data_IF_765915659314
#
_entry.id   IF_765915659314
#
_cell.length_a   1.000
_cell.length_b   1.000
_cell.length_c   1.000
_cell.angle_alpha   90.00
_cell.angle_beta   90.00
_cell.angle_gamma   90.00
#
_symmetry.space_group_name_H-M   'P 1'
#
loop_
_entity.id
_entity.type
_entity.pdbx_description
1 polymer ?
#
# COMPACT_ATOMS: atom_id res chain seq x y z
N UNK A 1 -15.64 -35.93 5.38
CA UNK A 1 -15.08 -35.22 4.38
C UNK A 1 -13.93 -34.28 4.61
N UNK A 2 -12.67 -34.21 4.22
CA UNK A 2 -11.44 -33.68 4.77
C UNK A 2 -12.00 -32.00 4.46
N UNK A 3 -11.78 -31.17 5.66
CA UNK A 3 -11.93 -30.17 6.20
C UNK A 3 -11.20 -29.03 5.08
N UNK A 4 -9.61 -29.15 4.56
CA UNK A 4 -9.13 -28.59 4.40
C UNK A 4 -8.21 -29.63 2.92
N UNK A 5 -9.08 -30.72 2.59
CA UNK A 5 -7.97 -31.34 1.36
C UNK A 5 -7.61 -30.87 0.21
N UNK A 6 -8.26 -30.44 -0.77
CA UNK A 6 -7.89 -29.42 -1.92
C UNK A 6 -6.73 -28.40 -1.63
N UNK A 7 -7.56 -27.02 -1.08
CA UNK A 7 -6.59 -25.85 -0.70
C UNK A 7 -5.55 -26.09 0.11
N UNK A 8 -5.67 -27.39 0.99
CA UNK A 8 -4.24 -27.37 1.58
C UNK A 8 -3.04 -28.00 0.86
N UNK A 9 -3.45 -28.79 -0.03
CA UNK A 9 -1.85 -29.09 -1.35
C UNK A 9 -1.91 -28.12 -1.91
N UNK A 10 -3.00 -27.02 -1.75
CA UNK A 10 -2.73 -25.80 -2.90
C UNK A 10 -1.65 -24.94 -2.72
N UNK A 11 -2.16 -24.63 -1.64
CA UNK A 11 -1.41 -24.10 -1.04
C UNK A 11 -0.21 -23.78 -0.27
N UNK A 12 0.02 -25.21 -0.13
CA UNK A 12 1.85 -26.24 0.32
C UNK A 12 2.08 -26.17 -1.32
N UNK A 13 1.86 -26.63 -2.22
CA UNK A 13 2.52 -26.52 -3.20
C UNK A 13 2.88 -25.03 -3.78
N UNK A 14 1.95 -23.70 -3.64
CA UNK A 14 2.19 -22.53 -3.95
C UNK A 14 3.60 -22.06 -2.70
N UNK A 15 3.54 -22.28 -1.85
CA UNK A 15 4.89 -21.79 -0.73
C UNK A 15 5.59 -22.36 -1.32
N UNK A 16 5.65 -23.92 -1.66
CA UNK A 16 7.42 -24.85 -1.95
C UNK A 16 7.54 -23.81 -3.36
N UNK A 17 6.63 -23.35 -4.06
CA UNK A 17 7.31 -22.63 -5.21
C UNK A 17 7.16 -20.96 -4.87
N UNK A 18 6.92 -20.86 -3.64
CA UNK A 18 7.64 -19.32 -3.57
C UNK A 18 8.58 -19.46 -2.63
N UNK A 19 8.89 -20.70 -2.46
CA UNK A 19 10.76 -20.75 -1.56
C UNK A 19 11.80 -20.79 -2.71
N UNK A 20 11.32 -21.89 -3.75
CA UNK A 20 12.11 -22.15 -4.90
C UNK A 20 12.52 -20.86 -6.06
N UNK A 21 11.31 -20.43 -6.41
CA UNK A 21 10.99 -19.44 -6.96
C UNK A 21 11.67 -17.98 -7.11
N UNK A 22 11.44 -17.49 -5.95
CA UNK A 22 11.65 -16.49 -5.24
C UNK A 22 13.03 -15.82 -5.48
N UNK A 23 14.05 -17.14 -5.49
CA UNK A 23 15.58 -16.80 -5.99
C UNK A 23 15.56 -16.56 -7.62
N UNK A 24 15.19 -17.23 -7.98
CA UNK A 24 15.23 -17.08 -9.70
C UNK A 24 14.27 -15.95 -10.40
N UNK A 25 13.20 -16.17 -10.32
CA UNK A 25 12.35 -15.11 -10.60
C UNK A 25 11.33 -14.39 -9.86
N UNK A 26 11.91 -13.05 -9.54
CA UNK A 26 11.53 -11.63 -8.55
C UNK A 26 10.64 -10.99 -9.67
N UNK A 27 9.18 -10.77 -8.62
CA UNK A 27 8.71 -9.32 -9.58
C UNK A 27 9.13 -8.14 -9.13
N UNK A 28 9.00 -7.84 -7.69
CA UNK A 28 9.87 -6.97 -7.56
C UNK A 28 11.07 -6.50 -8.00
N UNK A 29 12.09 -7.49 -8.24
CA UNK A 29 13.20 -6.87 -9.26
C UNK A 29 13.14 -6.79 -10.53
N UNK A 30 11.96 -7.60 -10.81
CA UNK A 30 11.33 -7.20 -12.60
C UNK A 30 10.61 -5.60 -12.45
N UNK A 31 10.05 -5.50 -11.57
CA UNK A 31 9.72 -4.35 -11.54
C UNK A 31 10.26 -3.21 -11.72
N UNK A 32 11.69 -3.14 -10.76
CA UNK A 32 12.83 -2.25 -10.72
C UNK A 32 14.31 -2.15 -12.09
N UNK A 33 14.10 -3.14 -12.73
CA UNK A 33 15.42 -3.79 -13.44
C UNK A 33 14.57 -4.03 -15.10
N UNK A 34 13.47 -4.03 -15.44
CA UNK A 34 12.64 -4.32 -16.79
C UNK A 34 13.79 -3.40 -17.59
N UNK A 35 14.94 -2.51 -17.49
CA UNK A 35 15.64 -1.51 -18.20
C UNK A 35 14.51 -0.39 -18.44
N UNK A 36 13.24 -0.06 -18.24
CA UNK A 36 12.68 0.80 -18.69
C UNK A 36 13.00 1.98 -17.49
N UNK A 37 13.20 1.82 -16.14
CA UNK A 37 13.99 2.76 -15.18
C UNK A 37 15.41 3.44 -15.57
N UNK A 38 15.53 4.25 -15.91
CA UNK A 38 16.67 5.17 -15.63
C UNK A 38 17.41 5.94 -14.34
N UNK A 39 18.52 5.53 -13.73
CA UNK A 39 19.15 6.53 -12.82
C UNK A 39 20.20 7.30 -13.42
N UNK A 40 20.01 8.57 -12.86
CA UNK A 40 21.48 9.38 -12.71
C UNK A 40 22.66 9.15 -11.67
N UNK A 41 23.92 8.85 -12.64
CA UNK A 41 24.87 8.55 -11.69
C UNK A 41 25.61 9.58 -11.22
N UNK A 42 25.92 9.75 -10.39
CA UNK A 42 26.71 10.82 -9.37
C UNK A 42 28.36 11.53 -10.20
N UNK A 43 28.66 12.73 -10.15
CA UNK A 43 29.56 12.66 -10.91
C UNK A 43 30.92 12.59 -10.46
N UNK A 44 31.37 12.17 -10.77
CA UNK A 44 33.26 11.81 -10.30
C UNK A 44 34.14 12.73 -9.94
N UNK A 45 35.08 12.09 -8.97
CA UNK A 45 35.83 13.67 -8.39
C UNK A 45 36.67 14.42 -9.58
N UNK A 46 36.88 13.43 -10.29
CA UNK A 46 38.14 13.74 -11.61
C UNK A 46 37.52 14.77 -12.77
N UNK A 47 36.83 14.47 -12.56
CA UNK A 47 35.57 15.30 -13.56
C UNK A 47 35.14 16.73 -13.04
N UNK A 48 34.67 16.50 -11.72
CA UNK A 48 34.77 17.62 -11.05
C UNK A 48 35.33 18.50 -10.26
N UNK A 49 37.06 18.21 -10.97
CA UNK A 49 38.29 18.73 -10.72
C UNK A 49 38.60 19.30 -11.88
N UNK A 50 38.32 18.46 -12.83
CA UNK A 50 38.40 19.31 -14.60
C UNK A 50 37.80 20.36 -14.63
N UNK A 51 36.05 20.30 -14.93
CA UNK A 51 35.21 21.31 -14.47
C UNK A 51 35.61 22.50 -13.66
N UNK A 52 36.07 22.17 -12.36
CA UNK A 52 36.29 23.34 -11.36
C UNK A 52 37.69 23.82 -11.74
N UNK A 53 38.48 23.78 -12.35
CA UNK A 53 39.41 24.05 -13.44
C UNK A 53 39.52 24.80 -14.16
N UNK A 54 38.73 24.59 -15.14
CA UNK A 54 38.06 25.56 -16.01
C UNK A 54 37.51 27.31 -15.54
N UNK A 55 38.80 28.22 -15.52
CA UNK A 55 38.08 29.47 -15.26
C UNK A 55 37.26 29.73 -15.26
N UNK A 56 35.96 30.79 -15.08
CA UNK A 56 35.49 31.76 -14.74
C UNK A 56 36.49 32.61 -14.99
N UNK A 57 36.01 33.49 -16.49
CA UNK A 57 36.92 35.27 -16.68
C UNK A 57 38.04 35.25 -15.60
N UNK A 58 39.20 35.24 -15.66
CA UNK A 58 40.60 35.83 -14.45
C UNK A 58 39.49 37.94 -14.59
N UNK A 59 39.24 38.05 -13.86
CA UNK A 59 39.28 39.12 -13.23
C UNK A 59 40.62 39.64 -12.13
N UNK A 60 41.38 39.98 -12.77
CA UNK A 60 42.87 40.22 -12.42
C UNK A 60 43.04 41.23 -11.33
N UNK A 61 43.24 40.25 -9.80
CA UNK A 61 43.27 40.80 -8.91
C UNK A 61 44.93 39.95 -7.96
N UNK A 62 45.60 40.65 -8.39
CA UNK A 62 46.82 40.44 -7.60
C UNK A 62 47.04 40.61 -5.85
N UNK A 63 47.38 39.59 -5.40
CA UNK A 63 47.61 39.53 -3.56
C UNK A 63 47.27 38.07 -3.10
N UNK A 64 48.92 38.05 -2.60
CA UNK A 64 49.73 37.28 -1.13
C UNK A 64 48.61 35.90 -0.65
N UNK A 65 49.74 35.21 0.00
CA UNK A 65 50.25 34.16 1.04
C UNK A 65 49.49 33.14 1.04
N UNK A 66 49.99 32.25 1.03
CA UNK A 66 49.43 30.96 1.51
C UNK A 66 50.54 29.80 2.35
N UNK A 67 50.34 30.28 3.70
CA UNK A 67 50.94 29.72 5.06
C UNK A 67 50.16 28.15 5.22
N UNK A 68 51.49 27.80 4.95
CA UNK A 68 51.97 25.72 5.29
C UNK A 68 50.30 25.60 5.82
N UNK A 69 49.80 24.33 5.48
CA UNK A 69 48.84 23.27 6.11
C UNK A 69 49.38 21.81 6.01
N UNK A 70 49.38 21.31 7.09
CA UNK A 70 49.59 19.95 6.75
C UNK A 70 48.70 19.03 6.04
N UNK A 71 49.30 18.10 5.47
CA UNK A 71 48.68 16.57 5.32
C UNK A 71 47.78 16.13 5.62
N UNK A 72 46.16 15.91 6.16
CA UNK A 72 45.72 15.33 6.75
C UNK A 72 44.13 15.87 5.92
N UNK A 73 43.60 15.19 5.62
CA UNK A 73 42.25 15.76 4.80
C UNK A 73 42.12 15.61 3.05
N UNK A 74 42.62 14.95 2.26
CA UNK A 74 43.15 14.46 0.60
C UNK A 74 41.39 14.45 0.31
N UNK A 75 40.33 14.42 0.61
CA UNK A 75 39.00 14.05 -0.35
C UNK A 75 38.22 14.79 -0.34
N UNK A 76 38.02 16.39 0.25
CA UNK A 76 36.92 17.11 0.44
C UNK A 76 37.36 18.56 -0.35
N UNK A 77 36.66 18.97 -1.89
CA UNK A 77 36.86 19.73 -2.20
C UNK A 77 35.63 20.75 -2.63
N UNK A 78 35.79 21.51 -2.98
CA UNK A 78 35.08 22.88 -2.89
C UNK A 78 34.29 23.17 -4.18
N UNK A 79 33.52 22.96 -5.45
CA UNK A 79 33.13 23.35 -6.29
C UNK A 79 32.06 24.77 -6.49
N UNK A 80 32.61 25.70 -7.80
CA UNK A 80 31.16 26.78 -7.60
C UNK A 80 29.55 25.79 -8.26
N UNK A 81 28.92 26.01 -7.47
CA UNK A 81 27.71 25.37 -7.93
C UNK A 81 26.84 25.49 -9.40
N UNK A 82 27.56 26.64 -9.37
CA UNK A 82 26.97 26.98 -11.37
C UNK A 82 27.64 25.97 -12.11
N UNK A 83 28.49 25.32 -12.03
CA UNK A 83 29.36 24.68 -13.08
C UNK A 83 28.12 23.80 -13.90
N UNK A 84 28.63 23.61 -15.12
CA UNK A 84 27.78 22.72 -15.83
C UNK A 84 28.20 21.08 -16.05
N UNK A 85 27.86 20.76 -15.28
CA UNK A 85 27.56 19.32 -14.86
C UNK A 85 26.47 18.75 -15.81
N UNK A 86 26.77 17.50 -16.65
CA UNK A 86 25.98 16.97 -17.33
C UNK A 86 25.74 15.49 -16.45
N UNK A 87 24.68 15.21 -15.69
CA UNK A 87 25.00 13.61 -15.53
C UNK A 87 24.22 12.88 -16.88
N UNK A 88 25.23 11.53 -16.38
CA UNK A 88 24.89 10.53 -17.11
C UNK A 88 23.97 9.68 -16.30
N UNK A 89 23.38 9.50 -17.60
CA UNK A 89 21.85 8.19 -17.68
C UNK A 89 22.10 7.28 -17.86
N UNK A 90 21.72 6.14 -16.69
CA UNK A 90 22.38 4.45 -16.93
C UNK A 90 20.86 3.72 -17.01
N UNK A 91 20.87 2.60 -17.17
CA UNK A 91 19.31 2.01 -16.80
C UNK A 91 19.96 0.82 -15.47
N UNK A 92 18.91 0.93 -14.97
CA UNK A 92 19.04 0.11 -13.11
C UNK A 92 19.54 -1.45 -13.85
N UNK A 93 20.09 -1.98 -13.15
CA UNK A 93 20.81 -3.22 -13.00
C UNK A 93 20.39 -3.65 -12.02
N UNK A 94 20.16 -5.44 -11.73
CA UNK A 94 19.78 -6.20 -10.59
C UNK A 94 21.30 -5.83 -9.20
N UNK A 95 22.51 -5.86 -10.28
CA UNK A 95 23.48 -5.89 -8.69
C UNK A 95 23.14 -4.05 -8.52
N UNK A 96 22.86 -3.27 -8.85
CA UNK A 96 22.78 -2.09 -8.13
C UNK A 96 21.77 -1.90 -7.19
N UNK A 97 20.88 -2.48 -7.47
CA UNK A 97 19.27 -2.50 -6.54
C UNK A 97 19.44 -3.20 -5.11
N UNK A 98 20.98 -3.85 -4.88
CA UNK A 98 20.83 -4.79 -3.65
C UNK A 98 21.69 -3.73 -2.54
N UNK A 99 21.98 -2.55 -2.92
CA UNK A 99 22.53 -1.91 -2.11
C UNK A 99 21.35 -0.68 -1.94
N UNK A 100 19.94 -0.96 -2.37
CA UNK A 100 19.13 0.53 -2.11
C UNK A 100 18.30 -0.07 -0.75
N UNK A 101 18.09 1.29 0.23
CA UNK A 101 17.42 0.79 1.77
C UNK A 101 16.31 -0.05 1.27
N UNK A 102 16.32 -1.11 2.59
CA UNK A 102 15.32 -1.67 2.63
C UNK A 102 14.74 -2.08 0.96
N UNK A 103 15.49 -2.92 0.22
CA UNK A 103 15.32 -3.27 -0.93
C UNK A 103 14.73 -5.16 -0.45
N UNK A 104 15.39 -5.64 0.67
CA UNK A 104 14.77 -7.50 1.09
C UNK A 104 12.84 -6.75 1.33
N UNK A 105 13.18 -5.75 2.08
CA UNK A 105 11.22 -5.34 2.65
C UNK A 105 10.63 -5.29 1.18
N UNK A 106 11.27 -4.69 0.33
CA UNK A 106 10.11 -4.25 -1.06
C UNK A 106 10.69 -5.69 -1.79
N UNK A 107 11.58 -6.02 -2.08
CA UNK A 107 10.97 -7.61 -2.94
C UNK A 107 10.43 -8.59 -2.63
N UNK A 108 10.04 -8.75 -1.46
CA UNK A 108 9.37 -9.45 -0.57
C UNK A 108 7.67 -9.03 -0.49
N UNK A 109 7.81 -7.86 -0.19
CA UNK A 109 6.23 -7.41 -0.30
C UNK A 109 5.79 -7.36 -1.66
N UNK A 110 6.26 -7.32 -2.68
CA UNK A 110 5.92 -7.49 -4.15
C UNK A 110 5.93 -8.74 -4.77
N UNK A 111 6.78 -9.57 -4.67
CA UNK A 111 6.69 -10.89 -5.00
C UNK A 111 5.80 -12.22 -4.08
N UNK A 112 5.73 -11.59 -2.60
CA UNK A 112 4.89 -12.14 -1.54
C UNK A 112 3.54 -12.07 -2.50
N UNK A 113 3.17 -10.72 -2.56
CA UNK A 113 1.73 -9.93 -2.99
C UNK A 113 1.45 -10.30 -4.19
N UNK A 114 2.04 -10.99 -5.39
CA UNK A 114 1.90 -11.95 -6.43
C UNK A 114 1.33 -12.94 -6.31
N UNK A 115 2.17 -13.86 -5.39
CA UNK A 115 1.79 -15.24 -4.71
C UNK A 115 0.20 -15.13 -4.57
N UNK A 116 0.15 -14.48 -3.49
CA UNK A 116 -1.21 -13.94 -2.50
C UNK A 116 -2.63 -13.69 -3.74
N UNK A 117 -2.35 -13.07 -5.12
CA UNK A 117 -3.00 -13.09 -6.07
C UNK A 117 -3.50 -14.22 -6.71
N UNK A 118 -2.43 -15.23 -6.88
CA UNK A 118 -2.77 -16.53 -7.47
C UNK A 118 -3.04 -17.59 -6.91
N UNK A 119 -2.53 -17.72 -5.27
CA UNK A 119 -3.42 -18.71 -4.46
C UNK A 119 -4.96 -17.90 -4.29
N UNK A 120 -5.38 -16.57 -4.29
CA UNK A 120 -6.17 -16.00 -4.32
C UNK A 120 -7.42 -16.56 -5.62
N UNK A 121 -6.72 -15.90 -6.56
CA UNK A 121 -7.46 -16.42 -8.02
C UNK A 121 -7.77 -18.00 -8.32
N UNK A 122 -6.87 -18.73 -7.83
CA UNK A 122 -6.89 -20.10 -7.82
C UNK A 122 -8.02 -20.57 -6.49
N UNK A 123 -8.07 -20.08 -6.03
CA UNK A 123 -9.10 -20.84 -4.65
C UNK A 123 -10.03 -20.24 -5.23
N UNK A 124 -10.60 -19.01 -5.79
CA UNK A 124 -11.51 -18.44 -6.18
C UNK A 124 -12.32 -19.21 -7.55
N UNK A 125 -11.57 -19.77 -8.46
CA UNK A 125 -11.63 -20.67 -9.74
C UNK A 125 -12.29 -21.68 -8.96
N UNK A 126 -11.49 -22.56 -7.92
CA UNK A 126 -11.83 -23.50 -7.49
C UNK A 126 -13.15 -23.70 -7.21
N UNK A 127 -13.38 -22.56 -6.08
CA UNK A 127 -14.81 -21.91 -5.54
C UNK A 127 -16.25 -22.34 -6.76
N UNK A 128 -15.96 -21.20 -7.43
CA UNK A 128 -16.95 -21.49 -8.69
C UNK A 128 -17.08 -22.69 -9.90
N UNK A 129 -16.12 -23.65 -10.11
CA UNK A 129 -16.27 -24.68 -10.69
C UNK A 129 -16.67 -25.94 -10.03
N UNK A 130 -16.50 -25.81 -8.92
CA UNK A 130 -16.66 -27.36 -7.85
C UNK A 130 -17.74 -27.21 -6.31
N UNK A 131 -17.98 -25.83 -6.23
CA UNK A 131 -19.20 -25.69 -4.96
C UNK A 131 -18.68 -26.22 -3.54
N UNK A 132 -17.59 -26.00 -3.01
CA UNK A 132 -17.34 -27.04 -1.73
C UNK A 132 -17.97 -26.53 -0.91
N UNK A 133 -18.94 -27.56 -0.08
CA UNK A 133 -20.21 -26.89 0.88
C UNK A 133 -19.05 -26.36 2.19
N UNK A 134 -17.81 -27.17 2.62
CA UNK A 134 -17.66 -27.16 3.91
C UNK A 134 -16.28 -26.81 3.81
N UNK A 135 -15.47 -26.19 3.08
CA UNK A 135 -13.59 -25.81 3.61
C UNK A 135 -13.66 -24.19 3.40
N UNK A 136 -13.19 -24.21 4.79
CA UNK A 136 -12.10 -22.51 5.11
C UNK A 136 -11.28 -22.60 4.17
N UNK A 137 -11.90 -21.00 3.60
CA UNK A 137 -10.96 -20.59 2.72
C UNK A 137 -9.64 -20.05 3.39
N UNK A 138 -8.59 -21.12 2.58
CA UNK A 138 -7.17 -20.43 3.14
C UNK A 138 -6.49 -19.31 2.51
N UNK A 139 -7.10 -19.14 1.49
CA UNK A 139 -6.27 -18.01 0.59
C UNK A 139 -6.55 -16.87 1.22
N UNK A 140 -7.43 -16.39 2.89
CA UNK A 140 -7.84 -15.43 3.60
C UNK A 140 -6.50 -15.36 4.32
N UNK A 141 -5.45 -16.62 4.77
CA UNK A 141 -4.57 -16.50 5.56
C UNK A 141 -3.31 -15.40 4.65
N UNK A 142 -3.80 -16.11 3.20
CA UNK A 142 -2.24 -15.32 2.57
C UNK A 142 -2.80 -13.94 2.71
N UNK A 143 -3.87 -13.19 2.04
CA UNK A 143 -4.29 -11.72 2.06
C UNK A 143 -3.81 -11.48 3.27
N UNK A 144 -3.93 -12.15 4.69
CA UNK A 144 -3.83 -11.41 6.15
C UNK A 144 -2.61 -11.37 6.19
N UNK A 145 -1.45 -12.56 6.02
CA UNK A 145 -0.24 -12.40 5.81
C UNK A 145 0.31 -11.03 5.01
N UNK A 146 -0.55 -11.09 3.76
CA UNK A 146 -0.05 -9.86 3.11
C UNK A 146 -0.38 -8.30 3.74
N UNK A 147 -1.54 -8.24 4.54
CA UNK A 147 -1.98 -7.14 4.66
C UNK A 147 -0.88 -6.61 6.41
N UNK A 148 -0.48 -7.82 6.87
CA UNK A 148 1.18 -7.82 8.01
C UNK A 148 2.08 -7.31 7.53
N UNK A 149 2.66 -8.00 5.94
CA UNK A 149 3.81 -7.17 5.47
C UNK A 149 3.60 -5.66 5.61
N UNK A 150 2.76 -5.73 4.88
CA UNK A 150 2.20 -3.74 4.32
C UNK A 150 2.40 -2.96 5.31
N UNK A 151 1.79 -3.62 6.60
CA UNK A 151 1.65 -2.52 7.54
C UNK A 151 3.10 -2.62 8.49
N UNK A 152 3.60 -3.37 8.33
CA UNK A 152 4.77 -3.58 8.91
C UNK A 152 5.72 -2.89 8.42
N UNK A 153 5.57 -2.79 7.00
CA UNK A 153 6.70 -2.38 5.68
C UNK A 153 6.44 -0.62 6.27
N UNK A 154 4.84 -0.13 6.16
CA UNK A 154 4.54 1.13 6.68
C UNK A 154 5.24 1.61 8.16
N UNK A 155 4.89 0.50 9.07
CA UNK A 155 5.74 0.96 10.77
C UNK A 155 6.93 1.22 10.27
N UNK A 156 7.77 0.50 9.65
CA UNK A 156 9.31 0.43 9.36
C UNK A 156 9.66 1.93 8.55
N UNK A 157 8.72 2.48 7.28
CA UNK A 157 9.15 3.80 6.80
C UNK A 157 8.61 4.69 8.26
N UNK A 158 7.50 4.38 8.96
CA UNK A 158 7.30 5.52 10.05
C UNK A 158 8.45 5.97 10.95
N UNK A 159 8.90 4.67 11.44
CA UNK A 159 10.15 4.23 12.44
C UNK A 159 11.33 5.39 11.99
N UNK A 160 11.67 5.08 10.68
CA UNK A 160 12.66 5.91 9.70
C UNK A 160 12.36 7.39 10.01
N UNK A 161 11.43 7.85 9.66
CA UNK A 161 10.73 9.08 10.01
C UNK A 161 11.21 9.81 11.10
N UNK A 162 10.48 8.79 12.60
CA UNK A 162 10.94 8.94 13.73
C UNK A 162 12.14 9.66 14.01
N UNK A 163 13.04 8.71 13.47
CA UNK A 163 14.53 8.44 14.25
C UNK A 163 15.05 9.58 13.35
N UNK A 164 14.34 10.73 12.20
CA UNK A 164 14.86 11.38 11.82
C UNK A 164 14.59 13.04 12.60
N UNK A 165 15.89 13.58 12.90
CA UNK A 165 15.28 14.87 13.56
C UNK A 165 14.49 16.48 13.09
N UNK A 166 13.80 15.81 12.63
CA UNK A 166 12.28 16.42 11.43
C UNK A 166 11.23 16.60 12.40
N UNK A 167 10.77 18.12 12.34
CA UNK A 167 9.08 17.55 12.90
C UNK A 167 8.39 16.99 11.84
N UNK A 168 8.80 16.25 10.99
CA UNK A 168 8.01 15.34 9.71
C UNK A 168 7.17 14.51 10.48
N UNK A 169 7.46 13.46 11.57
CA UNK A 169 6.87 12.77 12.28
C UNK A 169 5.41 13.69 13.76
N UNK A 170 5.94 14.82 13.67
CA UNK A 170 4.50 15.26 14.13
C UNK A 170 3.20 15.85 13.33
N UNK A 171 3.97 15.97 11.92
CA UNK A 171 2.11 15.75 10.64
C UNK A 171 1.57 14.58 10.53
N UNK A 172 2.37 13.52 10.73
CA UNK A 172 2.03 12.22 10.54
C UNK A 172 1.02 11.90 12.01
N UNK A 173 1.52 11.68 13.43
CA UNK A 173 1.11 11.97 14.52
C UNK A 173 -0.61 12.81 14.49
N UNK A 174 -0.38 13.96 13.79
CA UNK A 174 -1.34 15.03 13.65
C UNK A 174 -2.63 14.46 12.73
N UNK A 175 -2.27 14.15 11.27
CA UNK A 175 -2.91 13.40 10.94
C UNK A 175 -3.75 12.08 11.06
N UNK A 176 -3.39 11.56 11.85
CA UNK A 176 -3.74 10.13 12.70
C UNK A 176 -4.57 10.63 13.20
N UNK A 177 -4.87 11.49 14.44
CA UNK A 177 -5.70 12.67 15.29
C UNK A 177 -6.55 12.65 14.85
N UNK A 178 -6.23 13.56 12.94
CA UNK A 178 -7.21 14.35 12.47
C UNK A 178 -8.24 13.03 11.84
N UNK A 179 -7.26 11.77 11.52
CA UNK A 179 -8.36 10.85 10.99
C UNK A 179 -9.12 9.96 12.41
N UNK A 180 -9.35 9.85 13.38
CA UNK A 180 -9.45 9.72 14.08
C UNK A 180 -11.02 9.68 14.67
N UNK A 181 -10.96 11.43 14.45
CA UNK A 181 -11.91 12.37 14.61
C UNK A 181 -12.50 12.21 13.36
N UNK A 182 -12.48 12.39 12.37
CA UNK A 182 -13.15 12.18 10.43
C UNK A 182 -13.78 10.94 11.13
N UNK A 183 -13.00 9.55 11.25
CA UNK A 183 -13.39 8.25 11.73
C UNK A 183 -14.13 8.06 12.65
N UNK A 184 -14.85 8.98 13.72
CA UNK A 184 -15.89 8.71 14.36
C UNK A 184 -17.29 9.85 14.02
N UNK A 185 -16.89 10.94 13.42
CA UNK A 185 -17.90 11.84 12.61
C UNK A 185 -18.36 10.81 11.36
N UNK A 186 -17.48 9.80 10.73
CA UNK A 186 -18.11 9.44 9.42
C UNK A 186 -19.18 7.91 10.26
N UNK A 187 -18.90 7.08 11.33
CA UNK A 187 -19.65 6.29 11.65
C UNK A 187 -20.86 6.61 12.50
N UNK A 188 -20.83 7.91 13.01
CA UNK A 188 -21.97 8.46 13.49
C UNK A 188 -22.90 8.59 12.31
N UNK A 189 -22.80 8.74 11.11
CA UNK A 189 -23.20 9.19 9.81
C UNK A 189 -24.80 8.01 9.54
N UNK A 190 -25.65 8.36 9.47
CA UNK A 190 -26.81 7.19 9.19
C UNK A 190 -26.58 6.64 8.06
N UNK A 191 -27.49 5.24 7.71
CA UNK A 191 -26.91 4.66 6.85
C UNK A 191 -27.69 4.49 4.94
N UNK A 192 -29.15 5.71 5.69
CA UNK A 192 -29.36 6.06 4.76
C UNK A 192 -28.64 7.33 3.48
N UNK A 193 -27.14 7.76 4.24
CA UNK A 193 -26.68 8.31 3.44
C UNK A 193 -25.22 7.75 2.80
N UNK A 194 -24.63 6.71 4.47
CA UNK A 194 -23.82 6.16 3.85
C UNK A 194 -23.79 4.67 4.22
N UNK A 195 -22.79 3.86 3.36
CA UNK A 195 -23.50 2.47 3.39
C UNK A 195 -22.26 1.68 3.43
N UNK A 196 -22.63 1.45 4.96
CA UNK A 196 -21.71 0.43 5.59
C UNK A 196 -22.12 -1.06 5.99
N UNK A 197 -23.25 -0.86 6.49
CA UNK A 197 -23.90 -2.09 6.58
C UNK A 197 -23.39 -2.41 8.23
N UNK A 198 -22.94 -1.48 8.96
CA UNK A 198 -22.94 -1.52 10.49
C UNK A 198 -23.78 -1.39 11.47
N UNK A 199 -24.73 -0.71 10.95
CA UNK A 199 -25.94 -0.70 12.08
C UNK A 199 -27.26 -1.78 11.65
N UNK A 200 -27.34 -2.09 10.99
CA UNK A 200 -28.54 -3.35 10.36
C UNK A 200 -27.48 -4.43 11.47
N UNK A 201 -27.08 -4.71 11.92
CA UNK A 201 -25.87 -5.48 12.80
C UNK A 201 -27.10 -6.18 14.07
N UNK A 202 -27.76 -6.91 14.12
CA UNK A 202 -28.46 -7.16 15.07
C UNK A 202 -27.62 -8.02 16.16
N UNK A 203 -26.99 -7.55 16.89
CA UNK A 203 -26.41 -8.11 18.10
C UNK A 203 -26.48 -8.44 19.13
N UNK A 204 -27.95 -8.34 19.33
CA UNK A 204 -29.14 -8.69 20.46
C UNK A 204 -29.79 -9.94 20.23
N UNK A 205 -29.49 -10.19 18.85
CA UNK A 205 -30.77 -11.75 18.94
C UNK A 205 -29.81 -13.30 18.84
N UNK A 206 -28.54 -13.46 18.84
CA UNK A 206 -27.79 -14.54 19.27
C UNK A 206 -27.32 -15.07 20.44
N UNK A 207 -28.79 -15.93 20.91
CA UNK A 207 -28.49 -16.40 22.61
C UNK A 207 -27.20 -17.01 22.85
N UNK A 208 -26.35 -16.19 23.37
CA UNK A 208 -24.93 -16.77 23.94
C UNK A 208 -24.61 -15.59 25.34
N UNK A 209 -24.63 -15.95 26.78
CA UNK A 209 -25.12 -14.87 27.49
C UNK A 209 -23.62 -14.46 27.92
N UNK A 210 -22.52 -14.69 27.41
CA UNK A 210 -21.18 -14.24 27.63
C UNK A 210 -20.88 -13.21 26.53
N UNK A 211 -21.36 -13.19 25.08
CA UNK A 211 -20.73 -11.84 24.18
C UNK A 211 -21.48 -10.97 24.44
N UNK A 212 -22.88 -11.01 24.62
CA UNK A 212 -24.03 -10.03 24.99
C UNK A 212 -23.44 -8.75 25.55
N UNK A 213 -22.16 -9.00 26.39
CA UNK A 213 -21.99 -8.08 27.34
C UNK A 213 -20.52 -7.62 27.22
N UNK A 214 -19.86 -7.56 25.91
CA UNK A 214 -18.66 -7.20 25.71
C UNK A 214 -18.51 -6.46 24.49
N UNK A 215 -19.47 -6.88 23.42
CA UNK A 215 -19.22 -6.36 22.10
C UNK A 215 -20.77 -5.08 21.72
N UNK A 216 -20.55 -4.04 22.40
CA UNK A 216 -21.34 -3.18 22.20
C UNK A 216 -20.91 -2.59 20.87
N UNK A 217 -21.97 -1.85 19.90
CA UNK A 217 -22.07 -1.65 18.45
C UNK A 217 -21.36 -0.23 18.28
N UNK A 218 -21.46 0.56 19.81
CA UNK A 218 -20.47 1.72 20.20
C UNK A 218 -18.92 1.53 20.34
N UNK A 219 -18.71 0.38 20.66
CA UNK A 219 -17.00 -0.05 21.09
C UNK A 219 -16.87 -0.84 19.66
N UNK A 220 -17.49 -1.41 18.87
CA UNK A 220 -16.99 -1.57 17.63
C UNK A 220 -16.57 -0.15 16.56
N UNK A 221 -17.57 0.83 16.39
CA UNK A 221 -17.41 1.68 15.85
C UNK A 221 -16.37 2.46 16.36
N UNK A 222 -15.53 2.44 17.46
CA UNK A 222 -14.42 3.12 18.28
C UNK A 222 -13.57 2.41 17.70
N UNK A 223 -13.24 0.84 17.85
CA UNK A 223 -12.56 0.06 17.27
C UNK A 223 -12.24 0.66 15.99
N UNK A 224 -12.91 1.03 15.12
CA UNK A 224 -12.99 1.16 13.71
C UNK A 224 -12.51 2.39 13.12
N UNK A 225 -12.86 3.52 14.18
CA UNK A 225 -12.17 5.02 14.44
C UNK A 225 -10.86 4.37 14.39
N UNK A 226 -10.19 3.81 15.68
CA UNK A 226 -8.82 3.78 16.60
C UNK A 226 -8.28 3.21 15.06
N UNK A 227 -8.55 1.91 14.16
CA UNK A 227 -8.01 1.58 12.85
C UNK A 227 -7.84 3.09 12.27
N UNK A 228 -8.64 3.71 12.17
CA UNK A 228 -8.79 4.99 11.14
C UNK A 228 -7.99 6.24 11.24
N UNK A 229 -6.90 5.94 13.06
CA UNK A 229 -6.35 7.08 13.05
C UNK A 229 -5.20 6.46 13.04
N UNK A 230 -4.67 4.64 13.08
CA UNK A 230 -3.58 4.26 12.62
C UNK A 230 -3.52 4.17 11.24
N UNK A 231 -4.08 3.36 10.44
CA UNK A 231 -3.74 3.94 9.02
C UNK A 231 -3.59 5.15 8.53
N UNK A 232 -4.31 6.10 9.35
CA UNK A 232 -4.06 7.75 9.13
C UNK A 232 -2.46 8.01 9.33
N UNK A 233 -2.44 7.82 10.66
CA UNK A 233 -0.92 7.85 11.11
C UNK A 233 0.74 7.18 9.86
N UNK A 234 0.07 6.24 9.43
CA UNK A 234 0.84 5.17 8.39
C UNK A 234 0.98 5.95 7.12
N UNK A 235 0.03 6.51 6.94
CA UNK A 235 -0.55 6.70 5.33
C UNK A 235 0.57 8.09 5.05
N UNK A 236 0.26 8.91 5.98
CA UNK A 236 0.99 10.30 5.98
C UNK A 236 1.49 10.72 5.12
N UNK A 237 2.83 9.69 5.52
CA UNK A 237 4.11 9.98 4.18
C UNK A 237 4.35 9.27 3.07
N UNK A 238 3.62 8.28 2.71
CA UNK A 238 3.18 7.60 2.08
C UNK A 238 2.46 8.21 0.84
N UNK A 239 1.58 9.02 1.10
CA UNK A 239 0.35 10.20 0.20
C UNK A 239 1.19 11.38 0.07
N UNK A 240 1.72 12.03 0.94
CA UNK A 240 2.61 13.70 0.86
C UNK A 240 3.77 12.47 -0.19
N UNK A 241 4.10 11.61 -0.57
CA UNK A 241 5.16 11.28 -1.58
C UNK A 241 4.73 11.10 -2.84
N UNK A 242 3.53 10.43 -2.85
CA UNK A 242 2.66 10.04 -3.77
C UNK A 242 2.73 11.51 -4.50
N UNK A 243 2.25 12.40 -3.74
CA UNK A 243 1.10 13.72 -4.94
C UNK A 243 2.87 14.44 -5.32
N UNK A 244 3.71 14.10 -4.63
CA UNK A 244 5.03 14.67 -5.16
C UNK A 244 5.40 14.10 -6.48
N UNK A 245 5.44 12.46 -6.55
CA UNK A 245 6.00 11.86 -7.41
C UNK A 245 4.24 11.99 -8.80
N UNK A 246 3.57 12.53 -8.31
CA UNK A 246 2.01 12.87 -9.41
C UNK A 246 2.52 13.89 -10.07
N UNK A 247 2.62 15.08 -8.90
CA UNK A 247 3.15 16.40 -9.74
C UNK A 247 4.84 16.39 -10.55
N UNK A 248 5.25 16.12 -10.12
CA UNK A 248 6.54 15.52 -11.32
C UNK A 248 6.53 14.79 -12.36
N UNK A 249 5.80 13.36 -11.67
CA UNK A 249 5.22 12.82 -13.36
C UNK A 249 4.27 13.60 -14.77
N UNK A 250 3.43 14.75 -13.93
CA UNK A 250 3.01 15.47 -14.68
C UNK A 250 3.50 16.82 -15.27
N UNK A 251 4.98 17.01 -14.88
CA UNK A 251 5.77 17.60 -15.51
C UNK A 251 6.64 16.86 -16.70
N UNK A 252 6.70 15.76 -16.48
CA UNK A 252 7.27 14.99 -17.74
C UNK A 252 6.30 14.98 -18.57
N UNK A 253 5.28 14.34 -18.22
CA UNK A 253 4.49 14.23 -19.42
C UNK A 253 3.41 14.98 -20.16
N UNK A 254 4.13 16.55 -20.32
CA UNK A 254 4.02 17.48 -20.50
C UNK A 254 4.28 17.02 -22.24
N UNK A 255 3.51 16.47 -23.54
CA UNK A 255 3.41 16.89 -24.63
C UNK A 255 2.64 15.15 -24.71
N UNK A 256 2.37 14.71 -24.17
CA UNK A 256 1.81 13.37 -23.67
C UNK A 256 0.39 13.26 -23.15
N UNK A 257 -0.41 13.83 -24.05
CA UNK A 257 -2.08 13.80 -23.61
C UNK A 257 -3.36 12.33 -22.98
N UNK A 258 -2.56 11.69 -23.40
CA UNK A 258 -3.44 10.09 -22.85
C UNK A 258 -1.89 9.88 -21.38
N UNK A 259 -0.99 10.18 -21.75
CA UNK A 259 -0.23 9.73 -20.23
C UNK A 259 -0.93 10.91 -19.47
N UNK A 260 -1.19 12.26 -19.74
CA UNK A 260 -1.45 13.06 -18.76
C UNK A 260 -2.79 13.02 -18.23
N UNK A 261 -3.74 12.39 -19.09
CA UNK A 261 -4.91 12.28 -18.57
C UNK A 261 -5.08 11.04 -17.63
N UNK A 262 -4.57 9.87 -17.67
CA UNK A 262 -4.43 8.53 -17.40
C UNK A 262 -3.97 8.98 -15.79
N UNK A 263 -2.95 9.81 -15.34
CA UNK A 263 -2.27 10.22 -14.59
C UNK A 263 -3.22 10.84 -13.91
N UNK A 264 -4.02 11.56 -14.08
CA UNK A 264 -5.30 12.58 -13.27
C UNK A 264 -6.07 11.60 -12.62
N UNK A 265 -6.39 10.27 -13.48
CA UNK A 265 -7.42 9.53 -14.03
C UNK A 265 -6.85 8.47 -12.59
N UNK A 266 -5.97 8.09 -12.54
CA UNK A 266 -5.26 7.29 -11.40
C UNK A 266 -5.18 8.40 -9.78
N UNK A 267 -4.90 9.25 -10.12
CA UNK A 267 -4.98 10.29 -8.53
C UNK A 267 -6.41 10.54 -7.90
N UNK A 268 -7.26 10.82 -9.08
CA UNK A 268 -8.62 11.39 -8.49
C UNK A 268 -9.39 9.58 -8.33
N UNK A 269 -9.21 8.43 -8.66
CA UNK A 269 -9.39 6.90 -8.75
C UNK A 269 -9.96 7.21 -6.90
N UNK A 270 -9.22 7.37 -6.16
CA UNK A 270 -10.14 7.05 -4.41
C UNK A 270 -11.14 8.20 -4.47
N UNK A 271 -10.98 9.15 -4.69
CA UNK A 271 -12.22 9.89 -4.61
C UNK A 271 -13.83 9.65 -5.57
N UNK A 272 -13.31 8.50 -6.20
CA UNK A 272 -14.89 8.11 -7.01
C UNK A 272 -15.03 6.75 -6.32
N UNK A 273 -14.12 6.06 -5.79
CA UNK A 273 -14.13 5.09 -4.80
C UNK A 273 -14.90 5.87 -3.54
N UNK A 274 -14.67 6.86 -3.21
CA UNK A 274 -15.26 7.17 -1.77
C UNK A 274 -16.96 7.72 -1.72
N UNK A 275 -16.87 8.35 -3.50
CA UNK A 275 -18.52 8.33 -3.55
C UNK A 275 -19.35 7.28 -4.17
N UNK A 276 -18.71 6.28 -4.25
CA UNK A 276 -19.08 4.55 -4.75
C UNK A 276 -20.50 4.39 -3.40
N UNK A 277 -19.98 4.59 -1.98
CA UNK A 277 -20.51 4.49 -0.98
C UNK A 277 -21.45 5.55 -0.26
N UNK A 278 -21.49 6.75 -1.06
CA UNK A 278 -22.43 7.63 -0.47
C UNK A 278 -23.64 7.01 -1.50
N UNK A 279 -24.70 7.03 -0.34
CA UNK A 279 -26.04 6.17 -1.52
C UNK A 279 -26.72 7.22 -2.41
N UNK A 280 -26.91 9.01 -1.93
CA UNK A 280 -27.50 9.64 -3.25
C UNK A 280 -26.65 9.97 -4.33
N UNK A 281 -25.25 9.85 -3.97
CA UNK A 281 -24.43 9.88 -5.13
C UNK A 281 -24.06 8.94 -6.05
N UNK A 282 -24.43 7.71 -5.56
CA UNK A 282 -24.01 6.27 -6.21
C UNK A 282 -25.45 5.89 -6.68
N UNK A 283 -25.72 5.11 -5.26
CA UNK A 283 -27.06 3.81 -5.33
C UNK A 283 -28.10 4.84 -6.07
N UNK A 284 -27.96 5.36 -5.56
CA UNK A 284 -29.90 5.94 -5.72
C UNK A 284 -29.69 6.52 -7.39
N UNK A 285 -28.21 6.41 -8.37
CA UNK A 285 -28.10 7.34 -9.52
C UNK A 285 -28.62 6.13 -9.95
N UNK A 286 -27.62 4.37 -9.78
CA UNK A 286 -27.27 3.69 -10.89
C UNK A 286 -28.65 2.79 -10.51
N UNK A 287 -29.06 2.46 -9.44
CA UNK A 287 -29.91 1.14 -8.90
C UNK A 287 -31.44 2.30 -9.18
N UNK A 288 -31.51 3.17 -8.78
CA UNK A 288 -33.21 3.95 -8.71
C UNK A 288 -33.46 4.41 -10.86
N UNK A 289 -32.68 4.27 -11.17
CA UNK A 289 -33.62 4.39 -12.37
C UNK A 289 -33.38 2.72 -13.26
N UNK A 290 -33.27 1.99 -12.68
CA UNK A 290 -33.11 0.61 -12.83
C UNK A 290 -31.73 0.13 -14.38
N UNK A 291 -30.62 0.80 -14.20
CA UNK A 291 -29.94 0.53 -14.63
C UNK A 291 -28.91 -0.88 -14.12
N UNK A 292 -29.01 -1.35 -12.84
CA UNK A 292 -28.30 -2.41 -12.19
C UNK A 292 -29.38 -2.82 -11.18
N UNK A 293 -28.97 -4.06 -10.71
CA UNK A 293 -29.71 -4.61 -9.74
C UNK A 293 -28.76 -4.11 -8.30
N UNK A 294 -29.47 -4.31 -7.37
CA UNK A 294 -28.82 -4.14 -5.86
C UNK A 294 -26.95 -4.92 -5.79
N UNK A 295 -27.14 -6.22 -6.57
CA UNK A 295 -26.00 -7.26 -6.02
C UNK A 295 -25.05 -6.41 -7.18
N UNK A 296 -25.27 -6.32 -8.62
CA UNK A 296 -24.72 -5.82 -9.42
C UNK A 296 -23.81 -4.97 -8.93
N UNK A 297 -24.48 -4.00 -8.59
CA UNK A 297 -23.69 -2.60 -8.04
C UNK A 297 -22.77 -2.83 -6.91
N UNK A 298 -23.35 -3.60 -6.05
CA UNK A 298 -21.81 -3.97 -4.99
C UNK A 298 -20.27 -5.00 -5.87
N UNK A 299 -21.10 -5.77 -6.74
CA UNK A 299 -20.16 -6.28 -7.67
C UNK A 299 -19.02 -5.32 -8.72
N UNK A 300 -19.85 -4.06 -8.66
CA UNK A 300 -19.13 -2.85 -9.67
C UNK A 300 -18.48 -2.29 -8.79
N UNK A 301 -18.65 -1.98 -7.52
CA UNK A 301 -17.79 -1.37 -6.51
C UNK A 301 -16.50 -1.95 -6.39
N UNK A 302 -16.35 -3.21 -6.33
CA UNK A 302 -15.18 -4.33 -6.07
C UNK A 302 -14.54 -4.05 -7.27
N UNK A 303 -15.03 -4.31 -8.52
CA UNK A 303 -14.34 -4.16 -9.63
C UNK A 303 -13.91 -2.72 -9.87
N UNK A 304 -14.43 -1.90 -9.36
CA UNK A 304 -13.96 -0.14 -9.77
C UNK A 304 -12.63 -0.59 -9.31
N UNK A 305 -12.79 -0.90 -7.72
CA UNK A 305 -11.33 -0.86 -6.91
C UNK A 305 -9.93 -2.03 -7.61
N UNK A 306 -10.61 -2.89 -7.94
CA UNK A 306 -9.55 -3.70 -8.56
C UNK A 306 -8.63 -2.84 -10.04
N UNK A 307 -9.87 -2.43 -10.79
CA UNK A 307 -9.72 -1.65 -12.41
C UNK A 307 -8.45 -0.49 -11.78
N UNK A 308 -8.88 0.25 -10.61
CA UNK A 308 -8.02 1.35 -9.64
C UNK A 308 -6.92 0.51 -9.17
N UNK A 309 -7.11 -0.30 -9.19
CA UNK A 309 -5.38 -1.13 -8.15
C UNK A 309 -4.87 -1.32 -9.44
N UNK A 310 -4.92 -2.04 -10.32
CA UNK A 310 -4.49 -2.62 -11.93
C UNK A 310 -3.80 -1.14 -12.40
N UNK A 311 -4.47 -0.08 -12.86
CA UNK A 311 -3.83 1.32 -13.42
C UNK A 311 -2.81 1.52 -12.26
N UNK A 312 -3.10 1.48 -11.00
CA UNK A 312 -1.71 2.64 -10.02
C UNK A 312 -0.42 1.16 -10.70
N UNK A 313 -0.98 0.14 -10.76
CA UNK A 313 0.45 -1.15 -10.70
C UNK A 313 1.02 -0.64 -12.09
N UNK A 314 0.05 -0.54 -13.30
CA UNK A 314 0.75 -0.28 -14.24
C UNK A 314 1.81 1.57 -14.40
N UNK A 315 0.84 2.26 -13.20
CA UNK A 315 1.95 3.70 -13.32
C UNK A 315 2.79 3.53 -12.49
N UNK A 316 3.27 2.71 -11.82
CA UNK A 316 4.44 2.61 -10.87
C UNK A 316 5.32 2.66 -11.37
N UNK A 317 5.98 2.32 -12.67
CA UNK A 317 7.14 2.44 -13.20
C UNK A 317 7.12 4.00 -13.63
N UNK A 318 5.99 4.75 -13.89
CA UNK A 318 5.75 6.50 -13.95
C UNK A 318 6.49 7.01 -13.24
N UNK A 319 5.20 6.56 -12.21
CA UNK A 319 6.08 7.82 -10.65
C UNK A 319 7.61 7.00 -10.63
N UNK A 320 7.79 6.17 -10.17
CA UNK A 320 9.38 5.69 -9.94
C UNK A 320 10.51 6.66 -10.93
N UNK A 321 10.40 6.93 -12.30
CA UNK A 321 10.90 7.58 -12.66
C UNK A 321 11.27 9.14 -12.57
N UNK A 322 9.91 9.59 -12.91
CA UNK A 322 9.35 10.75 -12.15
C UNK A 322 10.36 11.14 -10.79
N UNK A 323 10.14 10.14 -9.77
CA UNK A 323 11.17 9.91 -8.54
C UNK A 323 12.81 10.39 -8.99
N UNK A 324 13.27 9.37 -9.98
CA UNK A 324 14.07 9.14 -10.24
C UNK A 324 15.03 10.56 -11.25
N UNK A 325 14.13 10.87 -12.16
CA UNK A 325 14.61 12.42 -12.40
C UNK A 325 14.56 13.89 -11.07
N UNK A 326 14.11 13.36 -9.76
CA UNK A 326 14.33 14.61 -9.14
C UNK A 326 16.27 14.23 -9.04
N UNK A 327 17.13 13.81 -8.84
CA UNK A 327 17.89 13.86 -8.86
C UNK A 327 18.53 15.01 -9.76
N UNK A 328 18.32 14.87 -11.21
CA UNK A 328 18.67 16.36 -12.15
C UNK A 328 17.58 17.38 -11.79
N UNK A 329 16.41 17.77 -11.21
CA UNK A 329 16.01 18.52 -10.97
C UNK A 329 16.62 19.10 -9.59
N UNK A 330 17.43 18.42 -8.79
CA UNK A 330 17.94 18.95 -7.53
C UNK A 330 19.29 19.37 -8.15
N UNK A 331 20.09 18.84 -8.35
CA UNK A 331 21.33 19.20 -9.54
C UNK A 331 21.07 20.75 -10.04
N UNK A 332 19.95 20.60 -11.06
CA UNK A 332 19.46 22.16 -11.58
C UNK A 332 19.31 22.98 -10.60
N UNK A 333 18.95 22.82 -9.29
CA UNK A 333 18.20 24.17 -8.03
C UNK A 333 19.54 24.22 -7.97
N UNK A 334 20.22 23.49 -7.38
CA UNK A 334 21.86 23.88 -6.88
C UNK A 334 22.66 25.06 -8.12
N UNK A 335 22.56 24.53 -9.14
CA UNK A 335 23.59 25.41 -10.28
C UNK A 335 22.65 26.53 -10.65
N UNK A 336 21.08 27.25 -9.55
CA UNK A 336 20.92 28.23 -9.49
C UNK A 336 21.53 29.65 -8.17
N UNK A 337 21.67 28.68 -7.57
CA UNK A 337 22.37 29.10 -5.99
C UNK A 337 23.55 29.70 -6.71
N UNK A 338 23.85 30.78 -5.96
CA UNK A 338 25.33 31.20 -5.81
C UNK A 338 25.84 30.72 -4.68
N UNK A 339 27.28 30.11 -5.05
CA UNK A 339 28.21 29.74 -3.89
C UNK A 339 29.10 28.77 -4.62
N UNK A 340 29.75 27.97 -3.04
CA UNK A 340 30.42 26.89 -3.10
C UNK A 340 29.91 25.87 -2.28
N UNK A 341 30.11 24.35 -3.25
CA UNK A 341 29.50 23.40 -2.90
C UNK A 341 30.50 22.13 -2.60
N UNK A 342 30.43 21.43 -1.69
CA UNK A 342 31.48 20.50 -1.21
C UNK A 342 31.31 18.86 -2.32
N UNK A 343 32.52 18.53 -3.23
CA UNK A 343 32.45 17.45 -3.76
C UNK A 343 31.38 16.44 -2.89
N UNK A 344 31.45 15.99 -1.95
CA UNK A 344 30.59 14.80 -0.94
C UNK A 344 29.03 15.27 -1.05
N UNK A 345 28.87 16.85 -0.57
CA UNK A 345 27.46 17.51 -0.19
C UNK A 345 26.92 16.80 -1.84
N UNK A 346 27.67 17.21 -2.82
CA UNK A 346 26.74 17.21 -3.87
C UNK A 346 26.87 15.79 -4.75
N UNK A 347 27.76 15.16 -4.85
CA UNK A 347 27.51 13.33 -4.94
C UNK A 347 26.50 12.82 -3.78
N UNK A 348 26.21 12.93 -1.99
CA UNK A 348 25.79 12.79 -1.69
C UNK A 348 24.18 13.40 -2.13
N UNK A 349 23.86 14.21 -2.37
CA UNK A 349 22.20 15.18 -2.89
C UNK A 349 22.26 14.01 -3.61
N UNK A 350 22.84 13.82 -4.98
CA UNK A 350 22.35 12.84 -6.06
C UNK A 350 22.32 11.94 -5.85
N UNK A 351 23.31 10.95 -5.32
CA UNK A 351 23.06 9.37 -4.92
C UNK A 351 22.17 9.20 -4.39
N UNK A 352 21.95 10.15 -3.17
CA UNK A 352 20.69 9.53 -2.19
C UNK A 352 19.08 9.59 -2.87
N UNK A 353 19.18 10.15 -3.76
CA UNK A 353 18.07 9.84 -4.87
C UNK A 353 17.68 8.44 -5.37
N UNK A 354 19.06 7.97 -5.70
CA UNK A 354 18.75 6.56 -6.34
C UNK A 354 18.52 5.98 -5.05
N UNK A 355 19.63 5.90 -3.96
CA UNK A 355 20.00 4.50 -2.69
C UNK A 355 18.79 4.77 -1.92
N UNK A 356 17.51 5.59 -1.82
CA UNK A 356 16.33 6.10 -1.35
C UNK A 356 15.27 5.37 -2.28
N UNK A 357 15.26 4.77 -3.31
CA UNK A 357 14.40 4.34 -4.13
C UNK A 357 13.78 2.90 -3.78
N UNK A 358 14.21 2.45 -2.96
CA UNK A 358 13.48 1.16 -2.36
C UNK A 358 12.54 1.77 -1.18
N UNK A 359 12.93 2.54 -0.55
CA UNK A 359 11.63 3.02 0.53
C UNK A 359 10.48 3.74 0.01
N UNK A 360 10.89 4.58 -1.64
CA UNK A 360 10.00 5.09 -2.11
C UNK A 360 8.86 4.19 -3.03
N UNK A 361 9.93 3.18 -3.75
CA UNK A 361 8.64 2.07 -4.07
C UNK A 361 8.04 1.46 -3.04
N UNK A 362 8.14 0.83 -2.09
CA UNK A 362 7.11 0.59 -0.65
C UNK A 362 7.15 1.26 -0.21
N UNK A 363 6.50 3.04 -0.57
CA UNK A 363 5.65 4.09 -0.05
C UNK A 363 4.74 3.86 -1.31
N UNK A 364 4.90 3.69 -2.71
CA UNK A 364 4.27 3.85 -3.04
C UNK A 364 3.04 2.36 -3.57
N UNK A 365 3.95 1.12 -2.89
CA UNK A 365 2.88 -0.25 -3.24
C UNK A 365 2.62 -0.74 -2.21
N UNK A 366 2.79 -0.21 -0.63
CA UNK A 366 2.69 -0.39 0.27
C UNK A 366 1.31 -0.33 1.10
N UNK A 367 0.42 0.85 0.60
CA UNK A 367 -0.96 1.50 0.50
C UNK A 367 -1.90 0.76 -0.52
N UNK A 368 -1.31 0.78 -1.49
CA UNK A 368 -1.81 -0.13 -2.96
C UNK A 368 -2.42 -1.89 -2.66
N UNK A 369 -1.19 -2.20 -2.04
CA UNK A 369 -1.40 -3.91 -1.55
C UNK A 369 -2.43 -3.77 -0.69
N UNK A 370 -2.43 -3.08 0.89
CA UNK A 370 -3.05 -2.73 1.93
C UNK A 370 -4.90 -2.32 1.04
N UNK A 371 -5.19 -1.93 0.10
CA UNK A 371 -6.41 -1.11 -0.71
C UNK A 371 -6.77 -2.88 -1.40
N UNK A 372 -5.88 -3.45 -1.62
CA UNK A 372 -6.02 -4.47 -3.03
C UNK A 372 -6.50 -5.84 -1.72
N UNK A 373 -5.90 -5.96 -0.66
CA UNK A 373 -6.31 -7.38 -0.18
C UNK A 373 -7.37 -6.65 0.86
N UNK A 374 -7.74 -5.19 1.08
CA UNK A 374 -8.80 -5.22 1.60
C UNK A 374 -10.25 -5.34 1.17
N UNK A 375 -10.22 -4.98 -0.55
CA UNK A 375 -11.33 -5.32 -1.30
C UNK A 375 -11.12 -6.77 -1.57
N UNK A 376 -10.60 -7.72 -1.43
CA UNK A 376 -10.92 -9.14 -1.68
C UNK A 376 -10.68 -10.03 -0.10
N UNK A 377 -10.61 -9.14 0.81
CA UNK A 377 -11.23 -9.52 2.45
C UNK A 377 -13.19 -9.45 1.94
N UNK A 378 -13.17 -7.45 1.56
CA UNK A 378 -14.59 -7.61 1.66
C UNK A 378 -15.38 -8.64 0.84
N UNK A 379 -14.58 -9.00 -0.76
CA UNK A 379 -15.47 -9.93 -1.65
C UNK A 379 -15.76 -11.24 -0.82
N UNK A 380 -14.62 -11.84 -0.21
CA UNK A 380 -14.99 -13.23 0.29
C UNK A 380 -15.30 -13.26 1.63
N UNK A 381 -15.20 -11.99 2.51
CA UNK A 381 -15.65 -12.35 3.39
C UNK A 381 -16.93 -11.42 3.90
N UNK A 382 -17.52 -10.71 3.24
CA UNK A 382 -18.82 -10.00 2.81
C UNK A 382 -19.72 -10.45 1.56
N UNK A 383 -19.04 -11.77 1.38
CA UNK A 383 -20.44 -13.45 0.75
C UNK A 383 -20.45 -12.54 -0.71
N UNK A 384 -19.50 -12.13 -0.90
CA UNK A 384 -20.42 -11.42 -2.38
C UNK A 384 -19.73 -12.41 -3.82
N UNK A 385 -20.25 -12.82 -4.89
CA UNK A 385 -19.98 -14.10 -5.67
C UNK A 385 -20.13 -13.44 -7.16
N UNK A 386 -19.13 -13.99 -7.87
CA UNK A 386 -19.01 -13.11 -9.56
C UNK A 386 -20.53 -14.00 -10.22
N UNK A 387 -20.76 -15.28 -9.72
CA UNK A 387 -21.75 -16.01 -10.75
C UNK A 387 -23.11 -15.65 -10.91
N UNK A 388 -23.67 -14.42 -9.91
CA UNK A 388 -24.89 -14.45 -9.46
C UNK A 388 -25.36 -14.71 -8.03
N UNK A 389 -26.32 -14.20 -7.28
CA UNK A 389 -27.11 -14.54 -6.60
C UNK A 389 -26.95 -16.01 -5.47
N UNK A 390 -26.04 -16.08 -4.99
CA UNK A 390 -26.00 -17.52 -4.52
C UNK A 390 -26.19 -17.04 -2.67
N UNK A 391 -26.97 -17.00 -1.64
CA UNK A 391 -26.85 -16.57 -0.76
C UNK A 391 -26.53 -17.88 0.29
N UNK A 392 -25.49 -18.85 -0.70
CA UNK A 392 -25.26 -19.63 0.33
C UNK A 392 -23.89 -19.83 0.28
N UNK A 393 -23.12 -19.17 0.80
CA UNK A 393 -21.34 -19.07 0.91
C UNK A 393 -21.16 -19.75 2.76
N UNK A 394 -22.06 -19.62 3.25
CA UNK A 394 -22.33 -19.80 4.79
C UNK A 394 -23.74 -20.57 5.19
N UNK A 395 -24.68 -20.38 4.96
CA UNK A 395 -25.51 -21.02 5.02
C UNK A 395 -26.08 -22.64 4.78
N UNK A 396 -25.03 -23.40 5.01
CA UNK A 396 -25.50 -24.97 6.09
C UNK A 396 -24.26 -25.48 6.51
N UNK A 397 -24.52 -24.96 7.80
CA UNK A 397 -24.45 -26.01 8.55
C UNK A 397 -25.41 -26.50 9.38
N UNK A 398 -25.79 -27.97 9.17
CA UNK A 398 -27.01 -28.69 9.51
C UNK A 398 -26.57 -28.69 11.16
N UNK A 399 -27.51 -28.54 11.54
CA UNK A 399 -27.77 -29.37 13.17
C UNK A 399 -27.34 -30.54 12.92
N UNK A 400 -26.07 -30.80 13.09
CA UNK A 400 -25.62 -32.68 13.37
C UNK A 400 -26.35 -32.99 14.53
N UNK A 401 -27.49 -33.38 14.86
CA UNK A 401 -27.63 -34.60 16.19
C UNK A 401 -26.89 -35.41 15.66
N UNK A 402 -25.29 -35.14 16.51
CA UNK A 402 -24.57 -36.38 16.74
C UNK A 402 -25.29 -37.47 17.70
N UNK A 403 -25.49 -38.42 17.68
CA UNK A 403 -25.86 -39.98 18.31
C UNK A 403 -24.39 -40.36 18.49
N UNK A 404 -24.30 -40.60 19.40
CA UNK A 404 -22.82 -40.71 20.11
C UNK A 404 -22.67 -42.25 19.82
N UNK A 405 -21.14 -42.18 18.85
CA UNK A 405 -20.99 -43.55 18.82
C UNK A 405 -19.81 -43.58 19.66
N UNK A 406 -19.83 -44.39 20.76
CA UNK A 406 -18.44 -44.76 21.23
C UNK A 406 -17.34 -45.12 20.79
N UNK A 407 -16.15 -44.31 20.63
CA UNK A 407 -14.92 -44.80 20.35
C UNK A 407 -13.91 -44.46 21.37
N UNK A 408 -13.62 -45.63 22.06
CA UNK A 408 -12.47 -45.47 23.06
C UNK A 408 -10.88 -45.67 22.47
N UNK A 409 -10.46 -44.53 22.69
CA UNK A 409 -8.58 -44.62 22.71
C UNK A 409 -8.06 -43.02 22.22
N UNK A 410 -7.09 -42.59 22.93
CA UNK A 410 -6.43 -40.72 22.59
C UNK A 410 -7.22 -40.08 22.89
N UNK A 411 -7.83 -39.89 24.50
CA UNK A 411 -8.62 -38.60 24.83
C UNK A 411 -7.72 -37.34 24.42
N UNK A 412 -6.60 -36.96 24.96
CA UNK A 412 -6.16 -35.96 24.83
C UNK A 412 -6.19 -35.44 23.60
N UNK A 413 -5.73 -35.92 22.80
CA UNK A 413 -5.72 -35.06 21.03
C UNK A 413 -6.65 -34.82 20.81
N UNK A 414 -7.60 -35.78 20.92
CA UNK A 414 -9.74 -35.76 20.46
C UNK A 414 -9.83 -34.48 21.12
N UNK A 415 -9.64 -34.36 22.46
CA UNK A 415 -9.94 -33.52 22.86
C UNK A 415 -9.76 -31.81 23.21
N UNK A 416 -8.63 -31.78 22.53
CA UNK A 416 -7.85 -30.71 21.80
C UNK A 416 -7.90 -30.19 20.84
N UNK A 417 -8.39 -31.25 19.66
CA UNK A 417 -8.96 -31.12 18.58
C UNK A 417 -10.20 -30.98 18.77
N UNK A 418 -11.96 -31.59 19.49
CA UNK A 418 -12.61 -31.12 19.80
C UNK A 418 -12.92 -29.78 20.21
N UNK A 419 -12.20 -29.23 21.73
CA UNK A 419 -12.00 -27.82 22.07
C UNK A 419 -11.57 -26.41 21.26
N UNK A 420 -10.69 -27.25 20.50
CA UNK A 420 -10.56 -26.20 19.17
C UNK A 420 -11.68 -26.37 18.15
N UNK A 421 -11.79 -26.79 17.34
CA UNK A 421 -13.10 -26.87 16.59
C UNK A 421 -14.59 -26.10 17.78
N UNK A 422 -14.94 -26.46 18.70
CA UNK A 422 -16.08 -25.50 19.68
C UNK A 422 -15.58 -24.24 19.58
N UNK A 423 -14.55 -24.00 20.00
CA UNK A 423 -13.43 -22.63 20.04
C UNK A 423 -13.69 -21.91 18.44
N UNK A 424 -13.49 -22.47 17.64
CA UNK A 424 -13.43 -22.14 16.24
C UNK A 424 -15.07 -22.00 15.92
N UNK A 425 -15.82 -22.36 15.93
CA UNK A 425 -17.38 -22.58 16.08
C UNK A 425 -17.77 -21.43 16.55
N UNK A 426 -17.21 -21.20 18.11
CA UNK A 426 -17.79 -20.38 18.81
C UNK A 426 -17.49 -18.81 18.06
N UNK A 427 -15.93 -19.02 17.56
CA UNK A 427 -15.49 -17.78 17.22
C UNK A 427 -16.64 -17.32 15.82
N UNK A 428 -16.79 -18.37 14.90
CA UNK A 428 -17.60 -18.50 13.83
C UNK A 428 -19.26 -17.52 13.89
N UNK A 429 -19.51 -18.16 14.96
CA UNK A 429 -20.83 -17.57 15.52
C UNK A 429 -20.30 -15.71 15.73
N UNK A 430 -19.64 -15.57 16.17
CA UNK A 430 -18.79 -14.00 16.83
C UNK A 430 -18.93 -13.14 15.55
N UNK A 431 -18.16 -14.09 14.62
CA UNK A 431 -17.90 -13.53 13.03
C UNK A 431 -19.25 -13.36 11.85
N UNK A 432 -20.12 -13.35 12.15
CA UNK A 432 -21.55 -13.28 11.53
C UNK A 432 -21.08 -12.28 10.36
N UNK A 433 -21.38 -13.25 8.67
CA UNK A 433 -21.20 -12.17 7.44
C UNK A 433 -21.68 -11.10 7.33
N UNK A 434 -22.73 -10.76 7.72
CA UNK A 434 -23.26 -8.86 7.72
C UNK A 434 -22.11 -7.91 8.59
N UNK A 435 -21.39 -9.05 9.85
CA UNK A 435 -20.39 -7.94 10.31
C UNK A 435 -19.02 -7.78 9.61
N UNK A 436 -18.87 -8.75 9.11
CA UNK A 436 -17.76 -9.29 8.28
C UNK A 436 -17.76 -7.78 7.50
N UNK A 437 -19.41 -8.34 6.56
CA UNK A 437 -19.21 -7.18 5.30
C UNK A 437 -18.90 -5.78 5.81
N UNK A 438 -19.53 -5.27 7.27
CA UNK A 438 -20.00 -3.87 7.38
C UNK A 438 -18.46 -3.62 7.85
N UNK A 439 -17.05 -4.29 8.18
CA UNK A 439 -16.04 -4.09 8.88
C UNK A 439 -15.32 -3.52 7.29
N UNK A 440 -15.21 -5.39 6.43
CA UNK A 440 -14.42 -4.68 5.13
C UNK A 440 -14.89 -3.62 4.53
N UNK A 441 -15.92 -3.29 4.33
CA UNK A 441 -16.85 -2.07 3.85
C UNK A 441 -16.31 -0.98 4.35
N UNK A 442 -16.43 -1.00 5.39
CA UNK A 442 -15.84 0.65 6.18
C UNK A 442 -13.95 0.33 5.88
N UNK A 443 -13.29 -0.49 6.21
CA UNK A 443 -11.91 -0.69 6.10
C UNK A 443 -11.39 -0.21 4.29
N UNK A 444 -12.14 -0.94 3.90
CA UNK A 444 -11.67 -0.64 2.29
C UNK A 444 -12.18 0.72 1.67
N UNK A 445 -12.78 1.42 2.28
CA UNK A 445 -13.39 2.50 2.33
C UNK A 445 -12.68 3.58 2.48
N UNK A 446 -12.21 3.49 4.28
CA UNK A 446 -11.41 4.37 4.82
C UNK A 446 -9.86 4.54 4.33
N UNK A 447 -9.61 3.28 4.18
CA UNK A 447 -8.07 3.24 3.43
C UNK A 447 -7.85 3.94 2.01
N UNK A 448 -9.26 3.53 1.09
CA UNK A 448 -8.78 4.80 0.16
C UNK A 448 -9.44 6.33 0.16
N UNK A 449 -10.19 6.63 1.12
CA UNK A 449 -10.48 8.04 1.44
C UNK A 449 -9.67 8.66 2.36
N UNK A 450 -8.76 7.84 3.26
CA UNK A 450 -7.68 8.54 4.06
C UNK A 450 -6.41 9.18 3.03
N UNK A 451 -6.46 7.54 2.31
CA UNK A 451 -4.97 7.75 1.09
C UNK A 451 -5.32 9.27 -0.15
N UNK A 452 -6.31 9.46 -0.44
CA UNK A 452 -7.11 10.41 -1.15
C UNK A 452 -6.82 12.02 -0.29
N UNK A 453 -7.14 12.11 0.82
CA UNK A 453 -7.36 13.15 1.51
C UNK A 453 -5.70 13.65 2.00
N UNK A 454 -5.21 12.22 2.18
CA UNK A 454 -3.44 12.72 2.59
C UNK A 454 -2.69 13.11 0.93
N UNK A 455 -3.13 12.59 0.05
CA UNK A 455 -2.35 12.65 -0.87
C UNK A 455 -3.15 14.19 -1.45
N UNK A 456 -4.36 14.76 -1.22
CA UNK A 456 -4.31 15.99 -1.20
C UNK A 456 -3.84 17.41 -0.57
N UNK A 457 -3.76 16.84 0.68
CA UNK A 457 -2.67 17.71 1.70
C UNK A 457 -1.31 17.82 1.57
N UNK A 458 -0.81 16.63 0.75
CA UNK A 458 0.48 16.59 0.06
C UNK A 458 0.61 17.45 -0.94
N UNK A 459 -0.32 17.61 -1.82
CA UNK A 459 -0.76 18.41 -3.19
C UNK A 459 -0.43 19.75 -2.76
N UNK A 460 -1.19 20.57 -1.64
CA UNK A 460 -0.90 21.52 -1.26
C UNK A 460 0.01 22.06 -0.14
N UNK A 461 0.63 21.33 0.32
CA UNK A 461 2.37 20.77 0.76
C UNK A 461 3.06 21.36 -0.21
N UNK A 462 3.22 20.54 -1.08
CA UNK A 462 4.21 20.89 -2.49
C UNK A 462 3.79 21.96 -2.88
N UNK A 463 2.90 22.48 -3.17
CA UNK A 463 2.43 23.71 -4.17
C UNK A 463 2.53 25.03 -3.22
N UNK A 464 2.23 25.10 -2.33
CA UNK A 464 2.21 26.08 -1.15
C UNK A 464 3.54 26.37 -0.22
N UNK A 465 4.05 25.39 0.41
CA UNK A 465 5.13 25.36 1.29
C UNK A 465 6.62 25.33 0.92
N UNK A 466 6.82 24.44 -0.24
CA UNK A 466 7.77 23.97 -0.80
C UNK A 466 8.05 24.51 -1.94
N UNK A 467 6.99 24.69 -2.70
CA UNK A 467 7.12 25.73 -4.40
C UNK A 467 7.61 26.74 -4.14
#
# INVERSE_FOLDING_TARGET
>A
MAIFGFQLCFTLIMACFLQKLMPLFSFGRWLLCNGTLVRYKHPHDDELKKLAKKPVEKVNGKGRHRRNQQPTEEKTFKVPRNIEISLEAEKINPVDVVVLRSYPDYEWLVDYSVFVMFVYVGTEVYYELWGPEREFNISMIWVGLSVWFAVKNMISILWLYASSKGGEISMSITFGMISFLCGLCVLMIKEDILEFGITSINMTQHNSTMVNQQFSLSGLKLLLAGFGALHGLLIAFPAIRMSQMYLHSLKYAKGNNLLNLTLHFNFFAPLVIMFLWVKPLARDIMVGPSLLTNEQFEIFRIIFILLACVLRLCLTRVHLQAYLNLAFDKLNKIKKESGLITNIELQRTIAHVFYYLGIVAMQYLSPLVLLLCSTLCLKSLGGFSWKQVSTNYVQNIPSSNVTSANVSQDSTFVEMVSSFNSGLHDITDVFTIELLRGVCSFIAWWVSTNWFIASCLGLLYHSYLVG
#
